data_IF_078977855471
#
_entry.id   IF_078977855471
#
_cell.length_a   1.000
_cell.length_b   1.000
_cell.length_c   1.000
_cell.angle_alpha   90.00
_cell.angle_beta   90.00
_cell.angle_gamma   90.00
#
_symmetry.space_group_name_H-M   'P 1'
#
loop_
_entity.id
_entity.type
_entity.pdbx_description
1 polymer ?
#
# COMPACT_ATOMS: atom_id res chain seq x y z
N UNK A 1 26.01 -14.86 -5.60
CA UNK A 1 25.16 -14.90 -6.21
C UNK A 1 24.01 -13.40 -5.20
N UNK A 2 24.50 -11.99 -6.07
CA UNK A 2 23.45 -11.13 -5.70
C UNK A 2 21.88 -11.54 -5.70
N UNK A 3 21.45 -11.60 -4.61
CA UNK A 3 20.01 -11.72 -4.48
C UNK A 3 19.58 -10.80 -5.26
N UNK A 4 18.48 -11.13 -6.52
CA UNK A 4 17.64 -10.19 -7.34
C UNK A 4 16.56 -10.30 -6.48
N UNK A 5 16.51 -9.06 -6.07
CA UNK A 5 14.88 -8.60 -5.32
C UNK A 5 14.20 -7.82 -7.24
N UNK A 6 12.78 -8.41 -6.52
CA UNK A 6 11.53 -8.15 -7.54
C UNK A 6 10.98 -7.84 -6.83
N UNK A 7 10.42 -5.90 -7.15
CA UNK A 7 8.68 -5.80 -6.85
C UNK A 7 7.91 -6.44 -7.49
N UNK A 8 6.94 -6.56 -6.78
CA UNK A 8 5.97 -6.81 -7.68
C UNK A 8 4.65 -6.22 -6.99
N UNK A 9 3.71 -5.16 -7.59
CA UNK A 9 2.87 -4.70 -7.28
C UNK A 9 1.64 -5.69 -6.81
N UNK A 10 0.63 -5.07 -5.45
CA UNK A 10 -0.14 -5.81 -5.52
C UNK A 10 -1.30 -5.22 -4.94
N UNK A 11 -2.74 -5.80 -5.49
CA UNK A 11 -3.95 -4.75 -4.37
C UNK A 11 -5.01 -5.21 -3.67
N UNK A 12 -4.98 -4.78 -2.65
CA UNK A 12 -6.13 -5.31 -1.76
C UNK A 12 -7.58 -4.53 -1.89
N UNK A 13 -8.61 -5.34 -2.69
CA UNK A 13 -9.54 -4.83 -2.85
C UNK A 13 -10.79 -5.11 -1.79
N UNK A 14 -11.26 -3.33 -1.06
CA UNK A 14 -11.92 -4.15 0.03
C UNK A 14 -13.92 -3.50 -0.33
N UNK A 15 -14.75 -3.11 0.61
CA UNK A 15 -15.89 -2.99 0.25
C UNK A 15 -16.33 -2.13 1.60
N UNK A 16 -17.09 -1.08 2.15
CA UNK A 16 -17.28 -0.74 3.52
C UNK A 16 -18.74 0.21 3.12
N UNK A 17 -19.27 0.06 3.96
CA UNK A 17 -21.28 1.02 4.16
C UNK A 17 -20.39 1.71 5.22
N UNK A 18 -21.01 3.12 4.59
CA UNK A 18 -20.71 4.32 5.85
C UNK A 18 -22.60 5.04 5.37
N UNK A 19 -23.01 5.66 6.91
CA UNK A 19 -23.58 6.92 6.59
C UNK A 19 -23.59 7.82 6.61
N UNK A 20 -21.67 8.42 6.84
CA UNK A 20 -20.90 9.44 6.80
C UNK A 20 -20.55 10.14 5.32
N UNK A 21 -20.05 11.02 4.98
CA UNK A 21 -19.34 11.16 3.62
C UNK A 21 -18.40 10.63 3.44
N UNK A 22 -17.83 10.28 2.69
CA UNK A 22 -16.64 9.27 2.46
C UNK A 22 -15.48 9.85 2.78
N UNK A 23 -15.16 11.12 2.93
CA UNK A 23 -14.23 11.92 3.06
C UNK A 23 -13.98 11.98 4.60
N UNK A 24 -14.92 11.84 5.44
CA UNK A 24 -15.05 11.37 6.95
C UNK A 24 -15.64 10.31 7.38
N UNK A 25 -15.52 9.07 6.36
CA UNK A 25 -15.37 7.66 7.02
C UNK A 25 -13.60 7.49 6.51
N UNK A 26 -13.18 7.57 6.15
CA UNK A 26 -11.79 7.11 5.90
C UNK A 26 -10.33 7.92 6.81
N UNK A 27 -10.01 7.15 7.43
CA UNK A 27 -8.81 7.73 8.63
C UNK A 27 -7.48 8.76 7.73
N UNK A 28 -7.23 9.78 7.48
CA UNK A 28 -6.37 10.56 6.86
C UNK A 28 -4.75 10.78 7.86
N UNK A 29 -5.26 10.74 9.23
CA UNK A 29 -4.21 10.79 10.13
C UNK A 29 -3.23 9.87 10.47
N UNK A 30 -2.98 8.52 10.30
CA UNK A 30 -1.93 7.23 10.17
C UNK A 30 -0.35 8.07 10.17
N UNK A 31 -0.33 7.62 11.73
CA UNK A 31 1.32 7.54 11.47
C UNK A 31 2.35 6.49 11.25
N UNK A 32 3.31 6.87 10.62
CA UNK A 32 4.31 6.34 10.50
C UNK A 32 4.39 4.51 11.50
N UNK A 33 4.44 4.55 12.61
CA UNK A 33 4.46 3.35 13.56
C UNK A 33 2.92 2.83 13.25
N UNK A 34 1.88 3.07 12.89
CA UNK A 34 0.60 2.32 12.93
C UNK A 34 0.77 2.18 11.47
N UNK A 35 1.08 3.02 10.48
CA UNK A 35 1.76 2.00 9.22
C UNK A 35 2.31 0.98 8.60
N UNK A 36 3.79 1.17 9.53
CA UNK A 36 4.45 -0.47 9.94
C UNK A 36 3.93 -1.22 10.56
N UNK A 37 3.08 -1.17 11.25
CA UNK A 37 1.96 -2.18 12.02
C UNK A 37 0.90 -2.78 10.82
N UNK A 38 0.91 -2.12 10.18
CA UNK A 38 -0.05 -2.65 9.35
C UNK A 38 0.26 -3.51 7.92
N UNK A 39 1.23 -2.65 7.68
CA UNK A 39 2.17 -3.06 6.57
C UNK A 39 2.74 -5.14 7.09
N UNK A 40 3.42 -4.72 8.74
CA UNK A 40 3.99 -5.88 8.99
C UNK A 40 2.52 -7.25 9.03
N UNK A 41 1.07 -6.43 9.35
CA UNK A 41 0.56 -7.82 9.91
C UNK A 41 0.13 -8.00 7.87
N UNK A 42 -0.26 -7.41 7.39
CA UNK A 42 -0.60 -7.81 5.78
C UNK A 42 0.58 -8.53 5.20
N UNK A 43 1.75 -8.68 5.57
CA UNK A 43 3.38 -9.37 5.56
C UNK A 43 2.76 -10.74 6.01
N UNK A 44 2.12 -10.92 7.02
CA UNK A 44 2.27 -11.98 8.25
C UNK A 44 1.47 -12.68 7.44
N UNK A 45 0.05 -11.74 7.23
CA UNK A 45 -1.04 -12.75 6.78
C UNK A 45 -0.70 -13.17 5.41
N UNK A 46 -0.67 -12.49 4.55
CA UNK A 46 -0.87 -12.62 2.71
C UNK A 46 0.41 -13.10 2.33
N UNK A 47 1.41 -12.63 2.87
CA UNK A 47 2.64 -13.67 1.82
C UNK A 47 3.48 -14.45 3.08
N UNK A 48 4.86 -15.32 2.23
CA UNK A 48 5.31 -16.07 2.48
C UNK A 48 6.54 -15.27 3.75
N UNK A 49 6.92 -15.88 4.34
CA UNK A 49 8.22 -15.62 5.35
C UNK A 49 9.19 -14.99 4.74
N UNK A 50 9.84 -13.80 4.88
CA UNK A 50 10.73 -12.41 4.10
C UNK A 50 10.15 -11.93 2.92
N UNK A 51 8.74 -11.79 2.72
CA UNK A 51 8.30 -10.71 1.98
C UNK A 51 8.15 -9.80 2.51
N UNK A 52 8.53 -8.77 2.22
CA UNK A 52 8.74 -7.18 2.77
C UNK A 52 7.36 -6.25 2.19
N UNK A 53 6.34 -5.72 2.79
CA UNK A 53 5.52 -4.97 2.34
C UNK A 53 5.66 -3.54 2.12
N UNK A 54 5.08 -2.94 1.67
CA UNK A 54 4.91 -1.31 1.37
C UNK A 54 3.81 -0.85 1.13
N UNK A 55 2.99 0.09 1.77
CA UNK A 55 1.61 0.58 1.37
C UNK A 55 1.49 2.04 1.25
N UNK A 56 0.61 3.14 0.56
CA UNK A 56 0.37 4.10 0.82
C UNK A 56 -0.85 3.91 1.34
N UNK A 57 -1.33 4.29 1.85
CA UNK A 57 -3.16 4.60 2.08
C UNK A 57 -3.61 5.74 1.86
N UNK A 58 -3.97 5.30 0.80
CA UNK A 58 -4.65 5.83 -0.05
C UNK A 58 -6.22 5.43 -0.93
N UNK A 59 -7.84 6.43 -0.50
CA UNK A 59 -8.52 6.01 -1.34
C UNK A 59 -8.66 6.67 -2.79
N UNK A 60 -8.55 5.56 -3.31
CA UNK A 60 -8.15 6.35 -5.30
C UNK A 60 -9.47 5.56 -5.39
N UNK A 61 -10.18 6.46 -5.98
CA UNK A 61 -11.39 5.92 -7.26
C UNK A 61 -10.62 4.94 -8.20
N UNK A 62 -11.81 3.95 -8.77
CA UNK A 62 -10.93 2.49 -9.34
C UNK A 62 -10.19 3.18 -10.74
N UNK A 63 -10.66 3.98 -11.47
CA UNK A 63 -9.62 4.54 -12.27
C UNK A 63 -8.25 4.97 -12.40
N UNK A 64 -8.30 5.30 -10.95
CA UNK A 64 -6.77 6.27 -10.32
C UNK A 64 -6.07 5.04 -9.58
N UNK A 65 -6.76 4.18 -9.87
CA UNK A 65 -5.39 2.54 -8.68
C UNK A 65 -4.37 2.59 -9.45
N UNK A 66 -4.47 2.58 -10.68
CA UNK A 66 -3.43 2.43 -11.79
C UNK A 66 -1.96 3.47 -11.98
N UNK A 67 -2.68 5.21 -11.44
CA UNK A 67 -1.84 6.17 -11.13
C UNK A 67 -0.90 5.71 -9.53
N UNK A 68 -2.08 5.17 -8.92
CA UNK A 68 -1.38 4.98 -7.42
C UNK A 68 -0.25 3.76 -7.48
N UNK A 69 -0.31 3.05 -8.29
CA UNK A 69 0.57 1.80 -8.46
C UNK A 69 1.95 1.90 -9.23
N UNK A 70 1.91 3.44 -10.07
CA UNK A 70 2.97 4.17 -10.76
C UNK A 70 3.36 4.83 -9.61
N UNK A 71 2.78 5.66 -9.24
CA UNK A 71 3.77 6.54 -7.98
C UNK A 71 4.18 5.70 -6.77
N UNK A 72 3.62 4.30 -6.28
CA UNK A 72 4.88 3.30 -5.90
C UNK A 72 5.77 2.94 -6.39
N UNK A 73 5.58 2.38 -8.02
CA UNK A 73 6.81 2.30 -8.39
C UNK A 73 7.93 2.92 -8.08
N UNK A 74 7.22 4.17 -8.55
CA UNK A 74 8.46 5.52 -8.56
C UNK A 74 9.23 5.58 -7.76
N UNK A 75 8.31 5.23 -6.05
CA UNK A 75 8.56 5.99 -4.86
C UNK A 75 9.71 4.10 -4.40
N UNK A 76 9.42 3.30 -4.94
CA UNK A 76 10.48 2.13 -4.48
C UNK A 76 12.21 2.22 -6.14
N UNK A 77 11.83 2.65 -6.92
CA UNK A 77 13.09 2.83 -7.69
C UNK A 77 13.09 3.85 -8.66
N UNK A 78 12.65 4.93 -7.54
CA UNK A 78 12.94 7.14 -7.89
C UNK A 78 13.86 7.43 -7.30
N UNK A 79 15.01 7.11 -6.78
CA UNK A 79 16.47 7.75 -6.19
C UNK A 79 17.53 6.68 -7.12
N UNK A 80 17.32 7.27 -7.99
CA UNK A 80 18.55 7.21 -9.33
C UNK A 80 18.68 8.36 -10.31
N UNK A 81 18.91 9.68 -9.94
CA UNK A 81 19.70 10.59 -10.51
C UNK A 81 21.02 10.95 -9.62
#
# INVERSE_FOLDING_TARGET
MEEQYVAVPFALVGFFVTDKEVEESIRDDLTPEELEKLQDLIAKFLFKEGVRVALYPSVVPPEQADEAVKELENMIFGEEE
#
